data_IF_040805235219
#
_entry.id   IF_040805235219
#
_cell.length_a   1.000
_cell.length_b   1.000
_cell.length_c   1.000
_cell.angle_alpha   90.00
_cell.angle_beta   90.00
_cell.angle_gamma   90.00
#
_symmetry.space_group_name_H-M   'P 1'
#
loop_
_entity.id
_entity.type
_entity.pdbx_description
1 polymer ?
#
# COMPACT_ATOMS: atom_id res chain seq x y z
N UNK A 1 12.18 5.05 18.93
CA UNK A 1 11.34 5.18 17.97
C UNK A 1 12.09 4.45 16.68
N UNK A 2 11.10 3.18 16.65
CA UNK A 2 11.71 2.41 15.67
C UNK A 2 11.00 2.93 14.45
N UNK A 3 11.98 3.64 13.39
CA UNK A 3 11.41 4.13 12.16
C UNK A 3 11.32 2.52 11.34
N UNK A 4 9.96 2.20 11.67
CA UNK A 4 9.39 0.96 10.77
C UNK A 4 10.28 0.73 9.16
N UNK A 5 11.05 0.13 9.29
CA UNK A 5 11.93 -0.06 7.57
C UNK A 5 11.29 -1.33 7.59
N UNK A 6 10.05 -0.75 6.36
CA UNK A 6 9.78 -2.17 5.32
C UNK A 6 10.95 -2.55 5.11
N UNK A 7 11.36 -3.86 5.71
CA UNK A 7 12.72 -4.40 5.38
C UNK A 7 12.08 -4.55 3.60
N UNK A 8 13.44 -4.52 2.70
CA UNK A 8 13.42 -4.67 1.26
C UNK A 8 13.19 -5.89 0.81
N UNK A 9 13.50 -7.08 1.66
CA UNK A 9 12.60 -7.95 1.71
C UNK A 9 11.06 -8.45 1.30
N UNK A 10 10.47 -7.77 2.12
CA UNK A 10 9.16 -7.83 2.05
C UNK A 10 8.75 -6.87 0.76
N UNK A 11 9.08 -5.96 0.26
CA UNK A 11 8.53 -5.19 -0.83
C UNK A 11 8.77 -6.47 -2.27
N UNK A 12 10.47 -7.02 -1.87
CA UNK A 12 10.23 -8.22 -2.67
C UNK A 12 9.69 -9.13 -3.10
N UNK A 13 9.03 -9.53 -1.66
CA UNK A 13 7.93 -10.61 -1.83
C UNK A 13 6.35 -10.33 -2.67
N UNK A 14 6.44 -9.24 -2.09
CA UNK A 14 4.94 -8.56 -2.91
C UNK A 14 5.37 -8.47 -4.52
N UNK A 15 6.48 -7.89 -4.46
CA UNK A 15 6.83 -7.76 -6.62
C UNK A 15 7.17 -9.06 -7.09
N UNK A 16 7.36 -10.12 -6.46
CA UNK A 16 7.70 -11.57 -6.46
C UNK A 16 6.53 -12.52 -6.94
N UNK A 17 5.31 -11.99 -5.65
CA UNK A 17 4.11 -12.81 -5.95
C UNK A 17 3.42 -12.12 -6.89
N UNK A 18 3.61 -10.40 -7.20
CA UNK A 18 2.83 -9.61 -8.85
C UNK A 18 3.30 -10.66 -9.51
N UNK A 19 4.49 -10.93 -9.81
CA UNK A 19 5.42 -11.55 -10.56
C UNK A 19 4.85 -12.62 -11.32
N UNK A 20 4.95 -13.74 -9.94
CA UNK A 20 4.13 -14.65 -10.21
C UNK A 20 2.65 -15.24 -10.31
N UNK A 21 1.93 -13.81 -10.29
CA UNK A 21 0.41 -13.97 -10.72
C UNK A 21 0.32 -13.46 -12.20
N UNK A 22 1.81 -12.79 -12.98
CA UNK A 22 1.68 -12.46 -13.94
C UNK A 22 1.44 -10.82 -14.46
N UNK A 23 1.11 -10.02 -13.25
CA UNK A 23 0.57 -9.14 -12.89
C UNK A 23 1.75 -7.53 -13.31
N UNK A 24 2.75 -7.87 -13.47
CA UNK A 24 4.34 -6.91 -13.29
C UNK A 24 5.45 -8.20 -13.99
N UNK A 25 5.97 -7.79 -14.91
CA UNK A 25 7.12 -8.65 -15.19
C UNK A 25 8.55 -8.10 -14.55
N UNK A 26 9.71 -8.66 -13.95
CA UNK A 26 11.07 -8.71 -13.17
C UNK A 26 11.44 -7.44 -14.15
N UNK A 27 11.11 -7.13 -15.48
CA UNK A 27 11.72 -6.41 -16.43
C UNK A 27 10.98 -5.08 -17.08
N UNK A 28 10.08 -5.26 -16.47
CA UNK A 28 9.20 -4.27 -16.31
C UNK A 28 9.39 -2.58 -15.74
N UNK A 29 9.53 -1.67 -16.71
CA UNK A 29 10.00 -0.52 -15.93
C UNK A 29 8.87 -0.35 -14.98
N UNK A 30 7.63 -0.76 -14.68
CA UNK A 30 6.50 -0.10 -14.34
C UNK A 30 6.70 -1.04 -12.46
N UNK A 31 7.41 -1.66 -12.46
CA UNK A 31 8.10 -2.89 -11.69
C UNK A 31 8.32 -1.47 -10.05
N UNK A 32 9.35 -1.34 -10.54
CA UNK A 32 10.00 0.02 -9.78
C UNK A 32 8.92 1.08 -8.99
N UNK A 33 8.19 1.57 -10.21
CA UNK A 33 7.10 2.43 -10.41
C UNK A 33 5.74 1.96 -8.98
N UNK A 34 5.90 0.95 -9.24
CA UNK A 34 4.54 -0.09 -8.75
C UNK A 34 4.90 -0.01 -7.03
N UNK A 35 6.22 -0.67 -6.97
CA UNK A 35 6.77 -0.74 -5.71
C UNK A 35 7.00 0.84 -4.95
N UNK A 36 7.55 1.78 -5.26
CA UNK A 36 7.22 2.71 -4.93
C UNK A 36 6.03 3.48 -4.19
N UNK A 37 4.63 3.09 -5.02
CA UNK A 37 3.37 3.16 -4.50
C UNK A 37 2.86 2.24 -3.96
N UNK A 38 3.24 1.48 -4.05
CA UNK A 38 3.27 0.41 -2.08
C UNK A 38 4.03 1.31 -0.88
N UNK A 39 5.04 1.55 -0.95
CA UNK A 39 5.92 2.07 0.04
C UNK A 39 4.96 3.36 0.42
N UNK A 40 4.60 4.28 -0.62
CA UNK A 40 4.07 6.05 -0.79
C UNK A 40 2.45 5.13 0.38
N UNK A 41 1.63 4.18 0.01
CA UNK A 41 0.41 3.69 0.31
C UNK A 41 0.50 3.43 1.72
N UNK A 42 1.78 2.64 2.15
CA UNK A 42 1.65 1.62 3.35
C UNK A 42 1.86 2.99 4.26
N UNK A 43 3.14 3.94 4.27
CA UNK A 43 3.22 5.53 4.37
C UNK A 43 2.14 6.09 4.90
N UNK A 44 1.08 6.41 4.13
CA UNK A 44 0.09 6.68 3.82
C UNK A 44 -0.94 6.21 5.08
N UNK A 45 -0.95 5.09 5.00
CA UNK A 45 -2.03 4.20 5.65
C UNK A 45 -1.23 4.12 7.38
N UNK A 46 -0.04 4.62 7.90
CA UNK A 46 -0.21 4.70 8.88
C UNK A 46 -0.15 6.05 9.19
N UNK A 47 0.32 7.13 8.55
CA UNK A 47 -0.08 8.12 8.37
C UNK A 47 -2.00 8.35 9.21
N UNK A 48 -2.59 7.91 8.21
CA UNK A 48 -4.23 7.46 8.20
C UNK A 48 -4.85 7.16 9.86
N UNK A 49 -3.64 6.03 10.04
CA UNK A 49 -4.41 5.04 11.35
C UNK A 49 -3.50 6.38 12.83
N UNK A 50 -2.98 6.72 12.31
CA UNK A 50 -2.34 7.55 13.84
C UNK A 50 -2.90 9.03 13.80
N UNK A 51 -3.96 9.43 12.95
CA UNK A 51 -4.48 10.54 12.80
C UNK A 51 -6.26 10.75 13.00
N UNK A 52 -6.59 8.84 12.95
CA UNK A 52 -7.56 8.00 13.24
C UNK A 52 -7.74 7.44 14.82
N UNK A 53 -6.77 7.23 15.17
CA UNK A 53 -6.76 6.99 16.55
C UNK A 53 -6.64 5.51 16.63
N UNK A 54 -5.98 4.61 15.41
CA UNK A 54 -6.26 3.17 14.94
C UNK A 54 -7.26 2.94 14.46
N UNK A 55 -7.92 3.54 14.20
CA UNK A 55 -9.27 3.77 12.98
C UNK A 55 -9.16 3.31 11.37
N UNK A 56 -8.07 3.46 10.97
CA UNK A 56 -8.00 3.65 9.35
C UNK A 56 -8.93 4.72 8.99
N UNK A 57 -8.70 4.88 7.45
CA UNK A 57 -9.31 5.36 6.56
C UNK A 57 -9.96 4.72 5.18
N UNK A 58 -10.30 5.42 4.46
CA UNK A 58 -11.12 4.94 3.28
C UNK A 58 -10.25 5.03 2.02
N UNK A 59 -9.98 4.53 0.97
CA UNK A 59 -9.51 4.39 -0.06
C UNK A 59 -8.95 6.06 -0.51
N UNK A 60 -10.00 6.59 -0.58
CA UNK A 60 -10.32 7.91 -1.38
C UNK A 60 -8.75 8.80 -0.46
N UNK A 61 -9.27 8.84 1.19
CA UNK A 61 -8.18 9.67 1.67
C UNK A 61 -7.04 9.15 1.81
N UNK A 62 -6.44 7.90 1.73
CA UNK A 62 -5.17 7.17 1.91
C UNK A 62 -5.09 7.57 0.23
N UNK A 63 -5.44 7.93 -0.78
CA UNK A 63 -5.07 8.45 -1.88
C UNK A 63 -4.48 9.77 -1.97
N UNK A 64 -5.41 10.20 -0.96
CA UNK A 64 -5.06 11.57 -0.81
C UNK A 64 -3.95 11.88 -0.12
N UNK A 65 -3.70 11.20 1.16
CA UNK A 65 -2.44 11.32 1.99
C UNK A 65 -1.13 10.99 1.33
N UNK A 66 -1.25 10.13 0.10
CA UNK A 66 0.07 8.91 -0.17
C UNK A 66 0.13 10.77 -1.51
N UNK A 67 -0.75 11.61 -1.72
CA UNK A 67 -0.18 11.84 -3.13
C UNK A 67 -1.23 11.32 -4.64
N UNK A 68 -1.23 10.55 -4.60
CA UNK A 68 -1.75 9.64 -5.17
C UNK A 68 -3.30 9.94 -6.57
N UNK A 69 -3.49 10.82 -5.68
CA UNK A 69 -5.16 11.00 -6.29
C UNK A 69 -4.99 12.06 -7.63
N UNK A 70 -4.00 12.23 -8.22
CA UNK A 70 -4.00 12.86 -9.49
C UNK A 70 -3.51 11.77 -10.51
N UNK A 71 -3.13 10.81 -9.92
CA UNK A 71 -2.69 9.45 -10.80
C UNK A 71 -3.19 7.95 -11.16
N UNK A 72 -4.18 8.14 -10.13
CA UNK A 72 -4.72 6.59 -9.63
C UNK A 72 -5.99 7.22 -9.74
N UNK A 73 -7.60 6.42 -9.71
CA UNK A 73 -8.47 6.47 -8.56
C UNK A 73 -8.08 5.95 -7.68
N UNK A 74 -9.54 6.44 -7.18
CA UNK A 74 -9.80 5.57 -5.89
C UNK A 74 -9.88 4.54 -5.42
N UNK A 75 -10.40 3.48 -6.42
CA UNK A 75 -10.86 2.67 -6.76
C UNK A 75 -9.39 1.50 -6.96
N UNK A 76 -8.71 2.02 -8.30
CA UNK A 76 -7.00 2.00 -8.33
C UNK A 76 -6.23 1.62 -7.02
N UNK A 77 -6.39 2.83 -6.44
CA UNK A 77 -6.10 2.79 -4.93
C UNK A 77 -6.22 1.33 -4.02
N UNK A 78 -7.40 1.63 -3.54
CA UNK A 78 -8.51 0.68 -3.22
C UNK A 78 -7.66 -0.78 -3.36
N UNK A 79 -7.80 -1.68 -4.90
CA UNK A 79 -7.08 -2.43 -5.28
C UNK A 79 -5.55 -2.89 -4.62
N UNK A 80 -4.82 -1.67 -4.97
CA UNK A 80 -3.56 -1.98 -4.55
C UNK A 80 -3.34 -1.67 -2.70
N UNK A 81 -4.20 -1.33 -1.95
CA UNK A 81 -4.39 -1.89 -0.77
C UNK A 81 -4.91 -3.06 -0.41
N UNK A 82 -5.89 -3.83 -1.26
CA UNK A 82 -6.35 -4.95 -0.89
C UNK A 82 -5.19 -5.93 -1.24
N UNK A 83 -4.20 -5.49 -2.42
CA UNK A 83 -2.89 -6.85 -2.33
C UNK A 83 -2.21 -6.61 -1.49
N UNK A 84 -1.81 -4.82 -0.60
CA UNK A 84 -0.82 -4.66 0.03
C UNK A 84 -1.86 -5.56 1.66
N UNK A 85 -2.60 -5.72 1.64
CA UNK A 85 -3.52 -5.97 2.69
C UNK A 85 -3.41 -7.99 3.02
N UNK A 86 -3.63 -8.07 1.54
CA UNK A 86 -3.29 -10.09 1.31
C UNK A 86 -1.82 -10.06 1.98
N UNK A 87 -0.80 -9.30 1.99
CA UNK A 87 0.15 -9.63 2.32
C UNK A 87 0.23 -9.27 4.00
N UNK A 88 -0.24 -8.90 4.48
CA UNK A 88 -0.33 -8.33 5.86
C UNK A 88 0.23 -7.14 6.54
N UNK A 89 0.59 -5.99 5.11
CA UNK A 89 1.09 -4.85 5.20
C UNK A 89 -0.24 -3.82 5.72
N UNK A 90 -0.98 -3.94 5.52
CA UNK A 90 -2.34 -3.14 5.86
C UNK A 90 -3.20 -4.09 6.57
N UNK A 91 -3.99 -3.67 7.39
CA UNK A 91 -5.37 -4.45 7.31
C UNK A 91 -5.83 -3.68 7.34
N UNK A 92 -7.41 -4.25 5.95
CA UNK A 92 -8.61 -3.94 5.60
C UNK A 92 -10.15 -4.41 6.93
N UNK A 93 -10.45 -3.34 6.98
CA UNK A 93 -11.82 -3.58 8.30
C UNK A 93 -12.57 -3.15 7.45
N UNK A 94 -13.58 -3.33 7.04
CA UNK A 94 -14.79 -3.20 6.54
C UNK A 94 -14.20 -2.38 5.35
N UNK A 95 -14.68 -0.85 5.08
CA UNK A 95 -14.27 0.24 3.55
C UNK A 95 -13.23 0.98 4.42
N UNK A 96 -12.11 0.34 5.62
CA UNK A 96 -11.14 1.20 6.25
C UNK A 96 -9.50 0.45 6.14
N UNK A 97 -8.66 1.08 5.75
CA UNK A 97 -7.21 0.35 5.92
C UNK A 97 -7.05 1.28 7.05
N UNK A 98 -5.88 0.22 7.82
CA UNK A 98 -5.46 0.99 8.48
C UNK A 98 -3.83 -0.04 9.13
N UNK A 99 -2.87 0.76 9.46
CA UNK A 99 -1.70 -0.16 9.73
C UNK A 99 -2.00 -1.21 10.46
N UNK A 100 -1.28 -3.04 10.50
CA UNK A 100 -0.94 -3.61 11.52
C UNK A 100 -0.68 -2.77 13.01
N UNK A 101 -1.29 -3.68 13.74
CA UNK A 101 -1.04 -3.50 15.18
C UNK A 101 0.32 -4.62 15.91
#
# INVERSE_FOLDING_TARGET
MAKFTIEGESMDEIGNALKNEGVIGPNDPRFEETTDVFAELIEAVEDATQRTNGRGNQQSKIAEYAGLHNRYSSEQVGDMLDVLSYFGHVEKVDRRYRSPQ
#
